data_IF_525073367329
#
_entry.id   IF_525073367329
#
_cell.length_a   1.000
_cell.length_b   1.000
_cell.length_c   1.000
_cell.angle_alpha   90.00
_cell.angle_beta   90.00
_cell.angle_gamma   90.00
#
_symmetry.space_group_name_H-M   'P 1'
#
loop_
_entity.id
_entity.type
_entity.pdbx_description
1 polymer ?
#
# COMPACT_ATOMS: atom_id res chain seq x y z
N UNK A 1 -8.94 -34.07 -16.13
CA UNK A 1 -9.72 -33.08 -15.81
C UNK A 1 -9.75 -32.58 -14.26
N UNK A 2 -9.87 -33.65 -13.68
CA UNK A 2 -9.58 -33.18 -11.56
C UNK A 2 -8.24 -32.54 -11.56
N UNK A 3 -7.53 -32.07 -11.78
CA UNK A 3 -6.21 -31.26 -11.16
C UNK A 3 -6.55 -29.51 -11.65
N UNK A 4 -7.74 -29.60 -13.04
CA UNK A 4 -7.49 -27.80 -13.48
C UNK A 4 -8.70 -27.53 -12.58
N UNK A 5 -9.39 -28.17 -11.47
CA UNK A 5 -10.42 -27.04 -10.65
C UNK A 5 -9.59 -27.31 -9.30
N UNK A 6 -8.89 -27.85 -8.70
CA UNK A 6 -8.20 -27.22 -7.78
C UNK A 6 -7.23 -26.15 -7.37
N UNK A 7 -6.59 -26.02 -9.06
CA UNK A 7 -5.84 -24.49 -9.26
C UNK A 7 -6.89 -23.23 -9.43
N UNK A 8 -7.89 -23.98 -9.80
CA UNK A 8 -9.16 -22.43 -9.38
C UNK A 8 -9.15 -22.40 -8.35
N UNK A 9 -9.70 -23.24 -7.22
CA UNK A 9 -9.52 -22.76 -5.80
C UNK A 9 -8.38 -22.13 -5.21
N UNK A 10 -7.57 -22.25 -5.28
CA UNK A 10 -5.99 -21.26 -4.92
C UNK A 10 -6.21 -20.43 -4.80
N UNK A 11 -6.41 -19.60 -5.86
CA UNK A 11 -6.55 -18.37 -6.64
C UNK A 11 -7.49 -17.17 -6.15
N UNK A 12 -8.27 -17.82 -5.81
CA UNK A 12 -9.41 -17.03 -5.01
C UNK A 12 -9.31 -16.51 -3.31
N UNK A 13 -8.10 -17.52 -2.46
CA UNK A 13 -8.11 -16.71 -1.45
C UNK A 13 -7.08 -15.66 -0.84
N UNK A 14 -7.23 -15.07 -1.57
CA UNK A 14 -6.07 -14.10 -1.50
C UNK A 14 -6.58 -12.83 -1.33
N UNK A 15 -7.81 -12.20 -1.26
CA UNK A 15 -8.73 -11.18 -1.38
C UNK A 15 -8.89 -11.39 -0.10
N UNK A 16 -8.80 -11.75 1.02
CA UNK A 16 -9.49 -10.73 2.52
C UNK A 16 -8.71 -9.91 2.96
N UNK A 17 -10.02 -8.80 2.06
CA UNK A 17 -9.87 -7.18 3.25
C UNK A 17 -9.68 -6.83 4.11
N UNK A 18 -8.60 -7.35 5.09
CA UNK A 18 -8.45 -7.15 6.57
C UNK A 18 -8.97 -5.76 6.52
N UNK A 19 -10.31 -5.92 7.48
CA UNK A 19 -11.05 -4.73 8.23
C UNK A 19 -10.13 -4.21 9.27
N UNK A 20 -9.91 -2.82 8.57
CA UNK A 20 -8.69 -1.79 9.46
C UNK A 20 -9.29 -1.53 10.20
N UNK A 21 -9.18 -2.15 11.66
CA UNK A 21 -9.73 -1.51 12.83
C UNK A 21 -8.96 -0.23 13.36
N UNK A 22 -9.70 1.06 13.27
CA UNK A 22 -9.19 2.26 13.43
C UNK A 22 -8.38 2.71 14.59
N UNK A 23 -7.30 2.52 14.38
CA UNK A 23 -6.19 2.85 15.60
C UNK A 23 -6.11 4.44 16.02
N UNK A 24 -6.01 4.80 17.38
CA UNK A 24 -6.22 6.44 17.42
C UNK A 24 -4.64 7.02 17.35
N UNK A 25 -4.95 8.07 16.70
CA UNK A 25 -3.45 8.36 16.58
C UNK A 25 -2.32 7.76 18.10
N UNK A 26 -1.41 7.90 17.45
CA UNK A 26 -0.29 7.55 18.89
C UNK A 26 0.88 9.17 18.72
N UNK A 27 1.19 9.62 19.60
CA UNK A 27 2.38 10.26 19.69
C UNK A 27 3.52 9.36 19.22
N UNK A 28 4.73 9.70 18.45
CA UNK A 28 5.38 9.23 17.69
C UNK A 28 5.24 8.20 16.50
N UNK A 29 3.58 8.44 16.06
CA UNK A 29 3.11 7.68 14.72
C UNK A 29 3.42 8.50 13.77
N UNK A 30 4.55 8.07 12.56
CA UNK A 30 4.68 8.30 11.27
C UNK A 30 3.63 8.86 10.40
N UNK A 31 3.01 10.05 10.02
CA UNK A 31 1.83 10.65 9.37
C UNK A 31 2.49 11.23 7.86
N UNK A 32 1.73 11.42 7.10
CA UNK A 32 1.75 12.40 5.88
C UNK A 32 0.44 13.23 6.08
N UNK A 33 0.65 14.27 6.24
CA UNK A 33 -0.15 15.57 6.19
C UNK A 33 -0.69 16.28 5.06
N UNK A 34 -1.62 16.50 4.78
CA UNK A 34 -2.11 17.32 3.38
C UNK A 34 -3.11 18.43 4.09
N UNK A 35 -2.57 19.51 3.45
CA UNK A 35 -3.06 20.79 4.27
C UNK A 35 -2.64 21.60 2.97
N UNK A 36 -3.71 22.79 3.16
CA UNK A 36 -3.33 24.20 2.61
C UNK A 36 -3.73 24.01 0.68
N UNK A 37 -4.71 23.01 1.05
CA UNK A 37 -5.01 22.22 -0.47
C UNK A 37 -6.33 23.21 -1.30
N UNK A 38 -6.22 24.02 -2.79
CA UNK A 38 -7.28 24.89 -3.19
C UNK A 38 -8.01 23.82 -3.44
N UNK A 39 -9.37 23.97 -2.92
CA UNK A 39 -11.01 23.24 -3.23
C UNK A 39 -11.38 23.76 -4.59
N UNK A 40 -11.02 23.32 -5.50
CA UNK A 40 -11.22 23.54 -6.82
C UNK A 40 -12.27 23.00 -7.69
N UNK A 41 -13.81 23.58 -7.31
CA UNK A 41 -14.76 22.75 -7.62
C UNK A 41 -15.09 22.79 -9.24
N UNK A 42 -14.65 21.12 -9.53
CA UNK A 42 -15.23 20.91 -11.52
C UNK A 42 -16.61 21.35 -11.58
N UNK A 43 -17.28 21.67 -12.56
CA UNK A 43 -18.48 22.44 -12.85
C UNK A 43 -19.10 20.86 -13.66
N UNK A 44 -18.38 19.86 -13.92
CA UNK A 44 -18.49 18.79 -14.89
C UNK A 44 -19.31 17.72 -13.99
N UNK A 45 -18.17 17.44 -13.20
CA UNK A 45 -18.91 16.39 -12.12
C UNK A 45 -19.30 16.68 -10.76
N UNK A 46 -19.40 18.27 -10.48
CA UNK A 46 -20.16 18.39 -9.39
C UNK A 46 -19.20 17.89 -7.88
N UNK A 47 -18.09 17.39 -8.16
CA UNK A 47 -17.16 16.72 -7.18
C UNK A 47 -15.77 18.25 -6.92
N UNK A 48 -15.85 18.19 -5.49
CA UNK A 48 -14.69 19.11 -5.06
C UNK A 48 -13.15 18.29 -5.14
N UNK A 49 -12.91 18.74 -6.02
CA UNK A 49 -11.16 18.25 -6.23
C UNK A 49 -10.67 19.01 -5.71
N UNK A 50 -9.56 18.56 -4.31
CA UNK A 50 -8.39 18.86 -3.92
C UNK A 50 -7.44 19.02 -4.87
N UNK A 51 -6.91 20.06 -4.79
CA UNK A 51 -5.65 20.53 -6.00
C UNK A 51 -4.07 21.36 -5.09
N UNK A 52 -3.94 21.26 -5.80
CA UNK A 52 -1.91 21.94 -4.81
C UNK A 52 -2.28 22.19 -3.69
N UNK A 53 -2.34 20.81 -2.76
CA UNK A 53 -1.86 20.83 -1.36
C UNK A 53 -0.06 20.54 -1.26
N UNK A 54 -0.18 21.11 -0.06
CA UNK A 54 0.90 20.96 0.45
C UNK A 54 1.53 20.13 1.40
N UNK A 55 2.28 18.41 1.59
CA UNK A 55 2.42 17.75 1.82
C UNK A 55 3.45 17.38 3.09
N UNK A 56 2.83 17.26 4.06
CA UNK A 56 4.45 17.30 5.08
C UNK A 56 4.29 15.93 5.90
N UNK A 57 5.79 15.39 5.84
CA UNK A 57 5.75 14.16 6.81
C UNK A 57 6.42 14.32 7.79
N UNK A 58 5.74 14.00 8.79
CA UNK A 58 6.81 13.86 10.19
C UNK A 58 6.13 12.80 11.36
N UNK A 59 6.47 12.94 12.28
CA UNK A 59 5.89 11.91 13.34
C UNK A 59 4.85 12.81 13.95
N UNK A 60 3.67 12.14 14.92
CA UNK A 60 2.97 12.56 16.05
C UNK A 60 3.81 13.39 17.21
N UNK A 61 3.47 15.00 16.92
CA UNK A 61 4.15 15.23 18.66
C UNK A 61 3.35 15.67 19.51
N UNK A 62 2.04 15.85 18.95
CA UNK A 62 1.37 16.28 20.17
C UNK A 62 -0.52 16.53 19.15
N UNK A 63 -1.32 15.94 19.96
CA UNK A 63 -2.41 16.50 19.38
C UNK A 63 -3.64 17.33 20.44
N UNK A 64 -4.17 18.41 20.08
CA UNK A 64 -5.09 19.04 20.52
C UNK A 64 -5.82 19.02 19.64
N UNK A 65 -6.96 20.29 20.44
CA UNK A 65 -7.71 20.27 19.99
C UNK A 65 -8.59 20.77 18.39
N UNK A 66 -7.29 21.94 18.24
CA UNK A 66 -7.36 22.57 17.40
C UNK A 66 -6.41 22.77 16.57
N UNK A 67 -5.46 21.90 16.76
CA UNK A 67 -3.85 21.55 16.02
C UNK A 67 -3.32 20.21 16.22
N UNK A 68 -2.58 19.42 15.42
CA UNK A 68 -1.62 18.78 15.36
C UNK A 68 0.10 18.93 15.19
N UNK A 69 0.53 18.64 16.42
CA UNK A 69 1.92 19.16 16.06
C UNK A 69 2.33 17.99 15.76
N UNK A 70 3.31 18.04 14.72
CA UNK A 70 4.11 17.01 13.92
C UNK A 70 5.86 17.47 14.34
N UNK A 71 6.95 16.08 14.46
CA UNK A 71 8.19 16.37 14.33
C UNK A 71 8.62 16.51 12.57
N UNK A 72 8.68 17.26 12.30
CA UNK A 72 9.08 16.98 10.70
C UNK A 72 11.06 17.73 10.81
N UNK A 73 11.83 16.72 11.16
CA UNK A 73 13.01 16.57 11.38
C UNK A 73 13.70 17.03 12.71
N UNK A 74 14.06 17.77 12.64
CA UNK A 74 14.42 18.81 13.87
C UNK A 74 13.64 19.96 14.60
N UNK A 75 12.38 19.80 13.67
CA UNK A 75 11.70 21.00 14.17
C UNK A 75 10.30 20.73 14.57
N UNK A 76 9.51 21.23 14.95
CA UNK A 76 8.11 20.51 15.27
C UNK A 76 7.39 21.92 14.87
N UNK A 77 6.65 21.55 14.14
CA UNK A 77 5.31 22.03 12.69
C UNK A 77 3.96 21.84 13.72
N UNK A 78 3.42 23.41 13.77
CA UNK A 78 1.73 23.11 14.44
C UNK A 78 1.07 23.25 13.44
N UNK A 79 0.50 22.60 13.24
CA UNK A 79 -0.99 21.99 11.94
C UNK A 79 -2.20 22.62 12.27
N UNK A 80 -2.76 24.04 12.31
CA UNK A 80 -4.30 24.00 12.61
C UNK A 80 -5.18 22.84 11.76
N UNK A 81 -6.18 22.00 12.59
CA UNK A 81 -6.84 21.06 12.08
C UNK A 81 -7.64 21.18 11.01
N UNK A 82 -7.83 22.87 11.22
CA UNK A 82 -9.22 23.29 9.93
C UNK A 82 -8.46 23.23 8.21
N UNK A 83 -7.14 23.20 8.91
CA UNK A 83 -6.21 23.52 7.77
C UNK A 83 -5.79 22.11 6.44
N UNK A 84 -6.41 21.35 7.65
CA UNK A 84 -5.88 20.16 7.19
C UNK A 84 -6.70 19.06 6.83
N UNK A 85 -6.58 19.04 5.27
CA UNK A 85 -8.01 17.89 4.44
C UNK A 85 -7.85 16.75 4.13
N UNK A 86 -6.51 15.80 4.62
CA UNK A 86 -6.16 14.26 4.76
C UNK A 86 -4.83 14.13 5.79
N UNK A 87 -5.17 12.97 6.33
CA UNK A 87 -4.06 12.39 7.31
C UNK A 87 -3.82 11.43 6.72
N UNK A 88 -2.59 10.62 6.56
CA UNK A 88 -2.26 9.62 6.53
C UNK A 88 -1.34 8.86 7.88
N UNK A 89 -1.57 7.61 7.74
CA UNK A 89 -1.10 7.04 8.44
C UNK A 89 -0.10 6.17 7.92
N UNK A 90 1.19 6.25 7.90
CA UNK A 90 1.95 4.89 8.32
C UNK A 90 1.67 3.91 8.63
N UNK A 91 2.10 2.78 7.80
CA UNK A 91 1.02 1.10 8.28
C UNK A 91 2.45 0.23 8.18
N UNK A 92 3.65 0.32 7.65
CA UNK A 92 4.63 -0.03 7.48
C UNK A 92 4.90 -0.36 5.90
N UNK A 93 5.70 -1.26 5.25
CA UNK A 93 6.07 -1.09 3.86
C UNK A 93 5.57 -2.78 3.48
N UNK A 94 4.80 -2.60 2.45
CA UNK A 94 4.83 -3.74 1.80
C UNK A 94 5.56 -4.17 1.02
N UNK A 95 6.28 -5.20 0.23
CA UNK A 95 7.18 -5.81 -0.66
C UNK A 95 6.24 -6.35 -1.76
N UNK A 96 6.54 -6.08 -2.91
CA UNK A 96 6.24 -6.26 -4.44
C UNK A 96 6.52 -7.58 -4.80
N UNK A 97 6.92 -8.63 -3.94
CA UNK A 97 7.12 -9.90 -4.45
C UNK A 97 6.60 -10.68 -5.35
N UNK A 98 4.90 -10.28 -5.13
CA UNK A 98 3.98 -11.48 -5.71
C UNK A 98 3.87 -10.62 -7.05
N UNK A 99 3.57 -9.18 -6.96
CA UNK A 99 3.64 -8.80 -8.29
C UNK A 99 5.00 -9.23 -9.19
N UNK A 100 6.22 -8.85 -8.58
CA UNK A 100 7.24 -9.19 -9.21
C UNK A 100 7.73 -10.78 -9.81
N UNK A 101 7.61 -11.67 -9.09
CA UNK A 101 6.88 -13.09 -9.49
C UNK A 101 6.21 -13.39 -10.65
N UNK A 102 5.61 -12.53 -10.81
CA UNK A 102 4.12 -12.91 -11.45
C UNK A 102 4.41 -12.20 -13.13
N UNK A 103 5.67 -11.01 -13.22
CA UNK A 103 6.06 -10.36 -14.40
C UNK A 103 7.25 -11.19 -14.64
N UNK A 104 8.16 -11.74 -13.69
CA UNK A 104 9.03 -13.03 -14.07
C UNK A 104 8.49 -14.03 -14.38
N UNK A 105 7.02 -14.91 -14.04
CA UNK A 105 6.83 -15.69 -14.50
C UNK A 105 6.80 -15.20 -16.09
N UNK A 106 5.85 -14.48 -16.54
CA UNK A 106 5.65 -14.38 -17.36
C UNK A 106 6.58 -14.18 -19.14
N UNK A 107 7.71 -12.98 -18.29
CA UNK A 107 8.51 -12.86 -19.39
C UNK A 107 9.35 -14.43 -19.29
N UNK A 108 9.87 -14.90 -18.56
CA UNK A 108 10.97 -15.95 -18.31
C UNK A 108 9.99 -17.20 -18.76
N UNK A 109 8.17 -17.46 -19.28
CA UNK A 109 7.72 -18.53 -19.93
C UNK A 109 7.92 -17.75 -20.93
N UNK A 110 7.42 -17.04 -21.54
CA UNK A 110 8.00 -16.79 -22.97
C UNK A 110 8.99 -16.64 -23.41
N UNK A 111 9.97 -16.46 -22.79
CA UNK A 111 11.05 -16.27 -23.68
C UNK A 111 11.91 -17.79 -23.36
N UNK A 112 11.44 -18.69 -22.62
CA UNK A 112 11.47 -20.22 -22.37
C UNK A 112 11.16 -21.18 -22.76
N UNK A 113 9.85 -20.16 -23.66
CA UNK A 113 8.89 -21.08 -24.05
C UNK A 113 9.68 -20.74 -25.86
N UNK A 114 10.24 -19.72 -26.59
CA UNK A 114 10.58 -19.51 -27.45
C UNK A 114 12.21 -20.59 -27.67
N UNK A 115 12.93 -20.56 -26.57
CA UNK A 115 14.24 -21.39 -26.68
C UNK A 115 13.77 -22.55 -26.72
N UNK A 116 13.03 -23.06 -26.08
CA UNK A 116 12.55 -24.55 -26.36
C UNK A 116 12.16 -25.10 -27.00
N UNK A 117 11.38 -23.81 -27.95
CA UNK A 117 10.57 -24.02 -29.25
C UNK A 117 12.19 -24.22 -30.29
N UNK A 118 13.39 -23.80 -30.41
CA UNK A 118 14.39 -23.49 -31.53
C UNK A 118 14.98 -24.67 -31.09
N UNK A 119 15.27 -25.26 -29.55
CA UNK A 119 16.13 -26.48 -29.63
C UNK A 119 15.35 -27.85 -30.19
N UNK A 120 14.50 -27.37 -29.76
CA UNK A 120 13.61 -28.92 -30.94
C UNK A 120 13.27 -29.13 -32.70
N UNK A 121 13.78 -27.73 -33.08
CA UNK A 121 13.34 -27.81 -34.24
C UNK A 121 14.63 -28.70 -35.41
N UNK A 122 15.68 -29.27 -34.82
CA UNK A 122 15.91 -30.45 -35.25
C UNK A 122 15.93 -31.69 -34.34
N UNK A 123 15.11 -31.97 -33.79
CA UNK A 123 14.68 -33.30 -32.48
C UNK A 123 13.89 -33.99 -33.17
N UNK A 124 13.79 -35.12 -32.84
CA UNK A 124 12.67 -36.30 -32.97
C UNK A 124 11.17 -36.39 -31.69
N UNK A 125 11.35 -35.58 -31.01
CA UNK A 125 10.70 -35.05 -29.99
C UNK A 125 10.15 -34.00 -30.54
N UNK A 126 8.35 -34.04 -29.86
CA UNK A 126 7.53 -33.35 -30.43
C UNK A 126 7.66 -32.16 -29.52
N UNK A 127 7.66 -31.12 -30.65
CA UNK A 127 7.61 -29.56 -30.59
C UNK A 127 7.49 -29.06 -29.15
N UNK A 128 6.23 -29.40 -29.32
CA UNK A 128 4.92 -28.82 -28.32
C UNK A 128 5.35 -29.04 -26.73
N UNK A 129 6.21 -30.57 -26.31
CA UNK A 129 6.84 -31.08 -25.37
C UNK A 129 7.76 -30.08 -25.11
N UNK A 130 8.56 -29.86 -26.11
CA UNK A 130 9.76 -28.73 -25.93
C UNK A 130 9.46 -27.48 -25.28
N UNK A 131 8.34 -27.09 -26.37
CA UNK A 131 7.84 -25.38 -25.69
C UNK A 131 7.09 -25.25 -24.76
N UNK A 132 6.27 -26.57 -23.93
CA UNK A 132 5.82 -26.47 -22.46
C UNK A 132 7.27 -26.84 -21.83
N UNK A 133 8.19 -27.63 -21.78
CA UNK A 133 8.98 -27.70 -20.92
C UNK A 133 9.81 -26.08 -20.47
N UNK A 134 10.55 -25.55 -21.74
CA UNK A 134 11.13 -24.25 -21.93
C UNK A 134 10.34 -23.32 -21.16
N UNK A 135 8.69 -23.14 -21.05
CA UNK A 135 7.98 -22.08 -20.64
C UNK A 135 7.98 -22.91 -18.88
N UNK A 136 7.96 -23.94 -18.38
CA UNK A 136 8.17 -24.25 -17.13
C UNK A 136 9.30 -23.97 -16.53
N UNK A 137 10.40 -24.02 -16.99
CA UNK A 137 12.17 -23.90 -16.60
C UNK A 137 12.16 -22.30 -16.57
N UNK A 138 11.87 -21.77 -17.49
CA UNK A 138 12.01 -20.29 -18.02
C UNK A 138 10.93 -19.52 -16.97
N UNK A 139 9.49 -20.10 -17.07
CA UNK A 139 8.38 -19.60 -15.79
C UNK A 139 9.10 -19.86 -14.58
N UNK A 140 9.64 -20.84 -14.32
CA UNK A 140 10.27 -21.02 -12.74
C UNK A 140 11.30 -20.07 -12.31
N UNK A 141 12.65 -20.08 -13.12
CA UNK A 141 13.44 -19.44 -12.78
C UNK A 141 12.87 -17.93 -13.23
N UNK A 142 11.98 -17.69 -14.27
CA UNK A 142 11.85 -15.96 -14.05
C UNK A 142 11.03 -15.16 -13.15
N UNK A 143 10.20 -16.41 -12.16
CA UNK A 143 9.41 -15.94 -11.13
C UNK A 143 10.52 -15.96 -9.85
N UNK A 144 11.50 -16.61 -10.09
CA UNK A 144 11.89 -16.95 -8.65
C UNK A 144 13.14 -15.42 -8.88
N UNK A 145 13.34 -15.25 -9.97
CA UNK A 145 14.34 -13.85 -10.27
C UNK A 145 13.39 -12.28 -10.25
N UNK A 146 12.14 -12.46 -10.43
CA UNK A 146 11.08 -11.48 -10.75
C UNK A 146 10.39 -11.42 -8.83
N UNK A 147 10.65 -12.57 -8.40
CA UNK A 147 10.50 -12.26 -6.70
C UNK A 147 11.18 -11.69 -5.87
N UNK A 148 12.59 -12.31 -6.16
CA UNK A 148 13.59 -11.40 -5.91
C UNK A 148 13.61 -10.15 -5.71
N UNK A 149 13.88 -9.49 -7.08
CA UNK A 149 13.92 -7.68 -7.55
C UNK A 149 12.55 -7.76 -7.17
N UNK A 150 11.11 -8.21 -6.97
CA UNK A 150 10.02 -7.23 -6.25
C UNK A 150 10.02 -7.31 -4.59
N UNK A 151 10.90 -8.36 -4.28
CA UNK A 151 11.18 -8.13 -2.63
C UNK A 151 12.16 -7.12 -2.22
N UNK A 152 13.35 -6.45 -3.18
CA UNK A 152 13.55 -5.40 -2.68
C UNK A 152 13.16 -4.03 -2.87
N UNK A 153 12.17 -3.89 -3.53
CA UNK A 153 11.41 -2.88 -4.24
C UNK A 153 9.55 -2.90 -2.80
N UNK A 154 10.14 -2.00 -2.10
CA UNK A 154 9.40 -1.50 -0.64
C UNK A 154 8.31 -0.47 -0.87
N UNK A 155 6.97 -0.24 -0.98
CA UNK A 155 6.10 0.71 -1.03
C UNK A 155 6.07 1.10 0.50
N UNK A 156 6.03 2.26 0.74
CA UNK A 156 5.41 2.93 2.10
C UNK A 156 4.16 2.11 1.68
N UNK A 157 3.27 2.05 2.82
CA UNK A 157 1.60 1.72 3.02
C UNK A 157 1.18 2.92 4.05
N UNK A 158 0.54 4.06 3.30
CA UNK A 158 0.09 5.33 3.62
C UNK A 158 -2.14 4.85 3.74
N UNK A 159 -2.37 4.76 4.51
CA UNK A 159 -3.75 4.55 5.00
C UNK A 159 -4.09 6.06 5.70
N UNK A 160 -5.45 6.23 5.04
CA UNK A 160 -6.48 7.65 5.29
C UNK A 160 -7.05 7.77 6.32
N UNK A 161 -7.15 8.61 7.01
CA UNK A 161 -7.86 8.65 8.39
C UNK A 161 -8.82 9.50 8.53
N UNK A 162 -10.14 9.31 8.80
CA UNK A 162 -10.92 10.04 8.25
C UNK A 162 -11.00 11.08 9.79
N UNK A 163 -10.60 12.30 9.20
CA UNK A 163 -10.76 13.55 9.68
C UNK A 163 -12.23 13.79 10.92
N UNK A 164 -13.38 13.26 10.26
CA UNK A 164 -14.47 13.63 10.89
C UNK A 164 -14.84 12.93 12.09
N UNK A 165 -14.13 11.61 12.53
CA UNK A 165 -13.70 11.03 14.00
C UNK A 165 -12.79 11.22 14.28
N UNK A 166 -12.29 12.32 14.07
CA UNK A 166 -11.02 13.03 15.29
C UNK A 166 -11.91 14.11 16.06
N UNK A 167 -12.81 13.23 16.82
CA UNK A 167 -13.52 14.06 17.95
C UNK A 167 -12.72 14.11 19.33
N UNK A 168 -12.05 15.52 19.65
CA UNK A 168 -11.21 15.13 20.69
C UNK A 168 -11.78 14.99 21.78
N UNK A 169 -11.85 13.85 22.78
CA UNK A 169 -12.78 14.11 24.05
C UNK A 169 -12.02 14.69 25.18
N UNK A 170 -12.14 15.16 26.16
CA UNK A 170 -11.42 16.00 26.85
C UNK A 170 -12.34 15.24 28.27
N UNK A 171 -11.72 13.95 29.08
CA UNK A 171 -11.84 13.81 29.99
C UNK A 171 -11.20 14.15 31.48
N UNK A 172 -11.63 14.70 32.50
CA UNK A 172 -10.85 15.81 33.45
C UNK A 172 -10.13 13.93 34.06
N UNK A 173 -8.69 14.63 34.79
CA UNK A 173 -8.13 13.57 35.45
C UNK A 173 -7.95 13.97 36.98
N UNK A 174 -8.18 13.50 38.01
CA UNK A 174 -8.21 13.26 38.81
C UNK A 174 -7.33 13.99 39.71
N UNK A 175 -5.84 14.57 39.23
CA UNK A 175 -4.91 15.38 40.14
C UNK A 175 -4.32 16.55 39.22
N UNK A 176 -5.66 16.67 38.28
CA UNK A 176 -5.04 18.11 37.90
C UNK A 176 -5.82 18.41 36.59
N UNK A 177 -5.44 19.16 35.15
CA UNK A 177 -5.97 19.25 34.16
C UNK A 177 -5.37 18.08 33.25
N UNK A 178 -5.56 17.03 33.06
CA UNK A 178 -5.24 15.99 31.84
C UNK A 178 -5.92 16.52 31.00
N UNK A 179 -5.11 16.37 29.92
CA UNK A 179 -6.22 15.94 28.60
C UNK A 179 -5.75 14.47 28.41
N UNK A 180 -7.48 13.64 27.98
CA UNK A 180 -7.23 12.51 27.69
C UNK A 180 -7.90 12.15 26.18
N UNK A 181 -7.06 11.93 25.37
CA UNK A 181 -8.02 11.62 24.62
C UNK A 181 -8.45 10.14 24.08
N UNK A 182 -9.63 10.42 23.80
CA UNK A 182 -10.32 8.49 24.20
C UNK A 182 -11.10 8.88 22.84
N UNK A 183 -11.62 7.92 21.87
CA UNK A 183 -12.30 7.54 20.74
C UNK A 183 -13.38 6.24 21.21
N UNK A 184 -14.41 6.73 20.95
CA UNK A 184 -15.71 5.43 21.14
C UNK A 184 -16.16 5.35 19.61
N UNK A 185 -16.57 4.21 19.46
CA UNK A 185 -16.45 2.91 18.20
C UNK A 185 -17.95 2.53 18.49
#
# INVERSE_FOLDING_TARGET
MRALILLTFLVLTFFTDAVAQEQPLQPGQRVRVAHSCLAVRDQQTRQTELRDCHTTKGSVAALSADALGLNAGDSTVSLSLRRISRIEVYRGQKAYTGVGALVGLLVGAVTGGVVGYRQCEDSFVDVGVCAAAGIGVGGGVGAGLGALTGSAIKADRWEDVPLDRLRVAVEPQRDGLGIRVSMAF
#
